data_IF_138901230880
#
_entry.id   IF_138901230880
#
_cell.length_a   1.000
_cell.length_b   1.000
_cell.length_c   1.000
_cell.angle_alpha   90.00
_cell.angle_beta   90.00
_cell.angle_gamma   90.00
#
_symmetry.space_group_name_H-M   'P 1'
#
loop_
_entity.id
_entity.type
_entity.pdbx_description
1 polymer ?
#
# COMPACT_ATOMS: atom_id res chain seq x y z
N UNK A 1 -9.56 11.62 -23.62
CA UNK A 1 -9.29 11.85 -22.27
C UNK A 1 -7.54 11.57 -22.53
N UNK A 2 -7.32 12.77 -20.41
CA UNK A 2 -5.51 12.87 -20.71
C UNK A 2 -5.93 12.01 -19.15
N UNK A 3 -4.66 11.53 -19.19
CA UNK A 3 -4.14 10.61 -17.81
C UNK A 3 -2.75 11.55 -17.53
N UNK A 4 -2.49 12.14 -16.18
CA UNK A 4 -1.63 12.34 -15.74
C UNK A 4 -1.10 12.00 -14.44
N UNK A 5 -0.02 10.84 -14.46
CA UNK A 5 0.02 10.19 -12.67
C UNK A 5 1.73 10.77 -12.93
N UNK A 6 1.98 11.30 -12.14
CA UNK A 6 3.48 11.65 -11.83
C UNK A 6 4.68 10.55 -10.86
N UNK A 7 5.54 10.27 -10.81
CA UNK A 7 6.18 9.78 -9.58
C UNK A 7 6.01 7.85 -9.56
N UNK A 8 5.33 7.43 -10.73
CA UNK A 8 5.10 5.87 -10.33
C UNK A 8 6.48 4.97 -9.96
N UNK A 9 7.74 5.74 -10.61
CA UNK A 9 8.89 5.50 -10.46
C UNK A 9 9.53 5.64 -9.42
N UNK A 10 9.10 6.61 -8.15
CA UNK A 10 9.78 7.31 -7.64
C UNK A 10 8.87 7.31 -6.34
N UNK A 11 8.55 5.85 -5.64
CA UNK A 11 7.08 6.02 -4.55
C UNK A 11 8.07 6.68 -3.41
N UNK A 12 7.48 7.23 -2.58
CA UNK A 12 7.93 8.21 -1.03
C UNK A 12 8.68 6.99 -0.39
N UNK A 13 9.84 7.61 -0.35
CA UNK A 13 10.60 6.59 0.57
C UNK A 13 10.03 6.99 2.11
N UNK A 14 10.36 5.92 2.99
CA UNK A 14 10.15 5.89 4.80
C UNK A 14 11.75 6.51 4.64
N UNK A 15 11.32 6.79 6.07
CA UNK A 15 12.70 7.28 7.48
C UNK A 15 12.41 6.56 8.20
N UNK A 16 13.73 6.60 8.87
CA UNK A 16 14.33 6.10 9.93
C UNK A 16 14.28 4.16 10.35
N UNK A 17 14.26 3.85 8.58
CA UNK A 17 13.87 2.47 9.12
C UNK A 17 12.24 2.08 8.51
N UNK A 18 11.20 2.83 8.13
CA UNK A 18 9.75 2.84 7.77
C UNK A 18 10.19 2.37 6.16
N UNK A 19 9.11 1.56 5.65
CA UNK A 19 9.07 1.23 4.04
C UNK A 19 8.30 2.22 3.16
N UNK A 20 8.74 2.26 2.23
CA UNK A 20 7.95 3.36 0.92
C UNK A 20 6.63 2.90 0.56
N UNK A 21 6.09 4.00 0.07
CA UNK A 21 4.76 3.84 -0.10
C UNK A 21 4.32 3.08 -1.19
N UNK A 22 3.41 2.77 -1.46
CA UNK A 22 2.89 1.85 -3.15
C UNK A 22 2.83 3.64 -3.75
N UNK A 23 3.74 3.44 -5.12
CA UNK A 23 3.23 4.48 -5.78
C UNK A 23 1.95 5.33 -6.28
N UNK A 24 1.68 6.26 -7.02
CA UNK A 24 0.35 6.59 -7.74
C UNK A 24 0.50 5.88 -9.54
N UNK A 25 -0.98 5.14 -9.69
CA UNK A 25 -0.59 4.97 -10.37
C UNK A 25 -2.14 4.88 -11.33
N UNK A 26 -2.54 4.60 -12.61
CA UNK A 26 -3.95 4.81 -13.35
C UNK A 26 -3.50 3.74 -13.97
N UNK A 27 -5.17 3.05 -14.43
CA UNK A 27 -5.24 1.49 -15.07
C UNK A 27 -6.37 1.44 -16.37
N UNK A 28 -6.16 1.38 -16.93
CA UNK A 28 -7.71 1.38 -18.14
C UNK A 28 -8.04 -0.61 -18.24
N UNK A 29 -9.24 -0.62 -17.82
CA UNK A 29 -9.90 -1.70 -18.12
C UNK A 29 -10.69 -1.55 -18.84
N UNK A 30 -10.36 -2.35 -20.25
CA UNK A 30 -11.62 -2.21 -21.21
C UNK A 30 -11.73 -3.66 -22.51
N UNK A 31 -13.08 -4.13 -21.83
CA UNK A 31 -13.96 -3.87 -20.81
C UNK A 31 -14.25 -3.39 -19.79
N UNK A 32 -14.64 -2.59 -18.34
CA UNK A 32 -14.65 -3.28 -17.16
C UNK A 32 -14.66 -4.41 -16.78
N UNK A 33 -13.29 -5.01 -15.85
CA UNK A 33 -13.20 -6.50 -15.15
C UNK A 33 -12.08 -6.99 -16.14
N UNK A 34 -11.66 -6.29 -16.99
CA UNK A 34 -10.15 -7.16 -17.94
C UNK A 34 -9.06 -7.06 -17.05
N UNK A 35 -7.97 -7.53 -17.19
CA UNK A 35 -6.80 -7.24 -16.79
C UNK A 35 -6.73 -5.63 -17.11
N UNK A 36 -6.31 -4.52 -16.21
CA UNK A 36 -5.92 -3.27 -16.45
C UNK A 36 -4.45 -2.83 -17.05
N UNK A 37 -4.95 -2.03 -18.05
CA UNK A 37 -3.44 -1.57 -19.01
C UNK A 37 -3.11 -0.25 -17.76
N UNK A 38 -1.44 -0.51 -17.28
CA UNK A 38 -1.02 0.75 -16.35
C UNK A 38 -0.94 1.90 -17.28
N UNK A 39 -1.18 2.99 -17.43
CA UNK A 39 -1.40 4.49 -18.52
C UNK A 39 -0.70 5.25 -17.29
N UNK A 40 0.44 5.83 -17.42
CA UNK A 40 1.27 6.98 -16.87
C UNK A 40 1.28 8.37 -17.19
N UNK A 41 1.20 8.68 -18.29
CA UNK A 41 1.28 9.89 -19.33
C UNK A 41 0.52 9.58 -20.50
N UNK A 42 0.11 10.20 -20.53
CA UNK A 42 -0.92 9.60 -21.95
C UNK A 42 -2.05 10.81 -22.51
N UNK A 43 -1.93 11.45 -23.45
CA UNK A 43 -3.03 11.83 -23.98
C UNK A 43 -3.87 11.47 -24.94
N UNK A 44 -4.64 12.35 -25.93
CA UNK A 44 -5.79 11.41 -26.55
C UNK A 44 -6.31 10.06 -26.35
N UNK A 45 -6.62 9.45 -25.39
CA UNK A 45 -7.30 8.26 -24.97
C UNK A 45 -8.56 7.84 -25.41
N UNK A 46 -8.87 7.30 -26.32
CA UNK A 46 -10.19 7.21 -26.68
C UNK A 46 -10.61 6.08 -25.46
N UNK A 47 -11.86 6.13 -24.89
CA UNK A 47 -12.43 4.94 -23.92
C UNK A 47 -13.14 4.45 -24.25
N UNK A 48 -13.82 3.16 -24.87
CA UNK A 48 -15.38 2.96 -25.29
C UNK A 48 -16.39 2.51 -24.79
N UNK A 49 -17.85 2.75 -24.70
CA UNK A 49 -18.53 2.57 -23.79
C UNK A 49 -18.22 1.18 -22.77
N UNK A 50 -18.56 1.03 -21.44
CA UNK A 50 -18.15 -0.09 -20.30
C UNK A 50 -16.84 0.22 -20.26
N UNK A 51 -16.03 1.01 -20.60
CA UNK A 51 -14.49 0.89 -20.07
C UNK A 51 -14.47 1.80 -18.75
N UNK A 52 -13.56 1.03 -18.03
CA UNK A 52 -12.96 1.84 -16.87
C UNK A 52 -11.56 2.20 -16.36
N UNK A 53 -12.09 3.73 -15.68
CA UNK A 53 -10.40 4.07 -15.72
C UNK A 53 -10.46 3.93 -13.77
N UNK A 54 -9.05 3.53 -13.72
CA UNK A 54 -9.13 3.49 -12.00
C UNK A 54 -7.98 4.03 -12.07
N UNK A 55 -7.94 5.01 -10.98
CA UNK A 55 -6.84 6.24 -10.52
C UNK A 55 -6.02 5.45 -9.17
N UNK A 56 -5.38 5.03 -8.80
CA UNK A 56 -4.81 4.52 -7.41
C UNK A 56 -3.70 5.55 -7.12
N UNK A 57 -4.27 5.99 -5.78
CA UNK A 57 -3.62 7.18 -5.03
C UNK A 57 -2.37 6.56 -4.03
N UNK A 58 -1.15 6.87 -4.46
CA UNK A 58 -0.03 6.84 -3.68
C UNK A 58 -0.26 7.11 -2.12
N UNK A 59 0.37 6.28 -1.36
CA UNK A 59 0.90 7.27 -0.27
C UNK A 59 1.55 7.79 0.46
N UNK A 60 2.27 8.54 1.42
CA UNK A 60 3.14 9.02 2.08
C UNK A 60 4.02 7.47 2.27
N UNK A 61 5.34 8.04 2.71
CA UNK A 61 6.46 6.95 3.29
C UNK A 61 6.13 6.57 4.51
N UNK A 62 6.50 5.20 5.24
CA UNK A 62 6.49 5.04 6.70
C UNK A 62 7.78 5.36 7.63
N UNK A 63 7.61 5.70 8.48
CA UNK A 63 8.58 5.93 9.78
C UNK A 63 8.59 5.09 10.86
N UNK A 64 9.45 4.94 11.16
CA UNK A 64 10.34 3.90 12.14
C UNK A 64 10.29 2.75 11.78
N UNK A 65 10.59 1.82 12.44
CA UNK A 65 10.75 0.28 11.56
C UNK A 65 9.54 -0.08 11.93
N UNK A 66 8.67 -0.98 11.00
CA UNK A 66 6.98 -1.11 11.05
C UNK A 66 6.80 -2.16 12.26
N UNK A 67 8.16 -3.19 12.34
CA UNK A 67 8.12 -4.35 13.73
C UNK A 67 8.24 -3.74 14.92
N UNK A 68 8.41 -2.25 15.11
CA UNK A 68 8.46 -1.85 16.26
C UNK A 68 7.03 -1.07 16.72
N UNK A 69 6.07 -1.06 15.89
CA UNK A 69 4.71 -0.75 15.69
C UNK A 69 3.55 -1.50 16.77
N UNK A 70 3.31 -0.59 17.89
CA UNK A 70 2.12 -1.19 18.67
C UNK A 70 1.25 -2.71 18.52
N UNK A 71 0.83 -3.82 18.48
CA UNK A 71 -0.03 -4.63 17.85
C UNK A 71 -0.99 -4.08 18.14
N UNK A 72 -2.09 -3.49 18.98
CA UNK A 72 -2.78 -3.08 19.29
C UNK A 72 -3.31 -1.73 18.26
N UNK A 73 -1.89 -1.12 18.53
CA UNK A 73 -2.60 0.52 17.37
C UNK A 73 -2.54 -0.58 15.65
N UNK A 74 -2.05 -1.83 15.36
CA UNK A 74 -1.91 -2.42 14.19
C UNK A 74 -3.43 -2.86 14.04
N UNK A 75 -3.93 -3.15 14.95
CA UNK A 75 -5.64 -4.14 15.73
C UNK A 75 -6.52 -2.81 14.77
N UNK A 76 -6.03 -1.72 15.69
CA UNK A 76 -6.57 -0.05 15.16
C UNK A 76 -7.15 0.35 13.78
N UNK A 77 -5.89 0.06 13.02
CA UNK A 77 -5.70 -0.01 11.94
C UNK A 77 -6.23 -0.80 10.77
N UNK A 78 -6.33 -1.59 11.15
CA UNK A 78 -7.01 -2.70 10.21
C UNK A 78 -8.36 -2.90 10.61
N UNK A 79 -8.97 -2.33 11.82
CA UNK A 79 -10.30 -1.89 11.74
C UNK A 79 -11.24 -0.73 11.06
N UNK A 80 -10.23 -0.12 11.31
CA UNK A 80 -10.32 1.34 10.57
C UNK A 80 -10.05 0.89 9.12
N UNK A 81 -9.83 -0.42 8.47
CA UNK A 81 -9.32 -0.14 7.11
C UNK A 81 -8.06 -0.07 6.45
N UNK A 82 -7.31 0.86 7.33
CA UNK A 82 -6.25 1.73 6.88
C UNK A 82 -5.27 0.22 6.10
N UNK A 83 -5.35 -1.01 6.99
CA UNK A 83 -4.62 -1.80 6.80
C UNK A 83 -4.83 -3.18 6.83
N UNK A 84 -5.21 -4.10 5.77
CA UNK A 84 -5.54 -5.50 5.81
C UNK A 84 -4.86 -6.35 6.65
N UNK A 85 -5.09 -7.52 7.10
CA UNK A 85 -5.28 -8.07 8.28
C UNK A 85 -3.62 -9.50 7.46
N UNK A 86 -3.51 -9.52 6.26
CA UNK A 86 -2.54 -9.84 5.23
C UNK A 86 -1.43 -8.98 5.47
N UNK A 87 -2.00 -7.48 5.40
CA UNK A 87 -0.74 -6.27 5.20
C UNK A 87 -0.14 -6.12 6.89
N UNK A 88 -1.12 -6.56 7.78
CA UNK A 88 -0.90 -6.64 9.48
C UNK A 88 0.60 -7.13 9.13
N UNK A 89 0.00 -8.60 8.88
CA UNK A 89 1.43 -9.82 9.56
C UNK A 89 2.32 -9.47 8.34
N UNK A 90 2.19 -9.47 7.24
CA UNK A 90 3.20 -9.03 6.29
C UNK A 90 4.13 -8.23 7.06
N UNK A 91 3.58 -7.08 7.16
CA UNK A 91 4.57 -5.99 7.43
C UNK A 91 4.98 -5.35 8.98
N UNK A 92 3.66 -5.47 9.70
CA UNK A 92 4.05 -5.14 11.03
C UNK A 92 4.32 -6.21 12.06
N UNK A 93 4.47 -7.66 11.42
CA UNK A 93 4.62 -9.12 12.06
C UNK A 93 3.63 -9.54 12.83
N UNK A 94 2.19 -8.59 13.05
CA UNK A 94 1.24 -8.86 13.95
C UNK A 94 -0.06 -9.30 13.37
N UNK A 95 -0.48 -10.94 13.91
CA UNK A 95 -1.89 -11.40 13.50
C UNK A 95 -2.86 -11.08 14.32
N UNK A 96 -4.18 -10.68 13.86
CA UNK A 96 -5.11 -9.59 14.35
C UNK A 96 -6.73 -10.60 14.13
N UNK A 97 -7.00 -10.60 15.02
CA UNK A 97 -8.43 -11.37 14.81
C UNK A 97 -9.18 -10.22 15.64
N UNK A 98 -10.20 -9.65 14.17
CA UNK A 98 -11.10 -8.34 14.24
C UNK A 98 -12.47 -8.67 15.29
N UNK A 99 -12.92 -9.62 15.33
CA UNK A 99 -13.81 -10.49 15.86
C UNK A 99 -13.98 -10.41 17.45
N UNK A 100 -12.82 -10.89 17.88
CA UNK A 100 -12.26 -11.01 19.28
C UNK A 100 -11.27 -9.78 19.68
N UNK A 101 -11.00 -8.69 18.47
CA UNK A 101 -10.37 -7.22 19.28
C UNK A 101 -8.72 -7.94 19.75
N UNK A 102 -8.19 -8.61 19.00
CA UNK A 102 -6.94 -8.96 19.60
C UNK A 102 -5.74 -8.93 18.38
N UNK A 103 -4.84 -8.38 18.92
CA UNK A 103 -3.62 -8.48 18.29
C UNK A 103 -2.39 -9.31 18.94
N UNK A 104 -1.65 -9.96 17.83
CA UNK A 104 -0.40 -11.00 18.10
C UNK A 104 0.54 -10.62 17.47
N UNK A 105 1.90 -10.02 18.35
CA UNK A 105 2.70 -10.44 17.54
C UNK A 105 3.23 -11.55 17.04
N UNK A 106 3.82 -11.85 15.85
CA UNK A 106 4.52 -13.28 15.68
C UNK A 106 5.51 -13.14 14.96
N UNK A 107 6.31 -11.99 14.67
CA UNK A 107 7.55 -11.90 14.20
C UNK A 107 8.25 -10.21 15.12
N UNK A 108 9.23 -10.09 15.48
CA UNK A 108 9.58 -8.96 16.06
C UNK A 108 10.74 -8.24 15.56
N UNK A 109 11.54 -6.98 15.63
CA UNK A 109 12.39 -6.35 14.71
C UNK A 109 13.57 -7.64 14.77
N UNK A 110 14.46 -7.77 13.95
CA UNK A 110 15.54 -8.36 13.81
C UNK A 110 16.51 -7.51 13.77
N UNK A 111 17.21 -7.86 15.17
CA UNK A 111 18.65 -7.28 15.05
C UNK A 111 19.19 -6.81 14.52
N UNK A 112 19.60 -5.94 13.57
CA UNK A 112 20.77 -5.57 13.15
C UNK A 112 21.89 -5.60 13.74
N UNK A 113 22.36 -6.43 13.55
CA UNK A 113 23.29 -6.70 14.50
C UNK A 113 24.86 -5.39 13.71
N UNK A 114 25.14 -4.44 14.34
CA UNK A 114 26.20 -3.38 14.23
C UNK A 114 27.02 -3.64 13.04
N UNK A 115 26.68 -3.03 12.34
CA UNK A 115 27.34 -3.25 10.70
C UNK A 115 28.33 -1.96 10.83
N UNK A 116 29.83 -2.17 11.37
CA UNK A 116 30.73 -1.09 10.80
C UNK A 116 31.09 -0.21 9.83
#
# INVERSE_FOLDING_TARGET
MQLNVDRHWCPPWGLHGGLPARPNSAYIEAPAGAVGELVLKRDGIRLDPGARVILAGGGGGGWGNPLERAPDAVLSDVIAEYVSAEAAERDYGVVVDVANRTATRVRGPIDKGEGR
#
